data_IF_250642822138
#
_entry.id   IF_250642822138
#
_cell.length_a   1.000
_cell.length_b   1.000
_cell.length_c   1.000
_cell.angle_alpha   90.00
_cell.angle_beta   90.00
_cell.angle_gamma   90.00
#
_symmetry.space_group_name_H-M   'P 1'
#
loop_
_entity.id
_entity.type
_entity.pdbx_description
1 polymer ?
#
# COMPACT_ATOMS: atom_id res chain seq x y z
N UNK A 1 -22.66 -25.08 9.69
CA UNK A 1 -22.41 -23.82 8.45
C UNK A 1 -21.53 -23.74 8.21
N UNK A 2 -20.57 -23.58 7.89
CA UNK A 2 -18.76 -23.71 7.96
C UNK A 2 -18.59 -22.36 6.67
N UNK A 3 -19.14 -21.26 6.75
CA UNK A 3 -18.86 -20.57 6.14
C UNK A 3 -16.83 -20.35 5.78
N UNK A 4 -16.43 -21.08 4.53
CA UNK A 4 -15.45 -20.51 3.73
C UNK A 4 -14.85 -19.40 3.90
N UNK A 5 -14.10 -18.83 4.73
CA UNK A 5 -13.61 -17.82 4.15
C UNK A 5 -12.23 -18.10 3.01
N UNK A 6 -12.75 -17.91 1.71
CA UNK A 6 -11.63 -18.11 0.64
C UNK A 6 -10.55 -17.19 0.79
N UNK A 7 -9.39 -17.37 1.54
CA UNK A 7 -8.34 -16.21 1.56
C UNK A 7 -8.06 -16.32 -0.09
N UNK A 8 -8.79 -14.51 -0.61
CA UNK A 8 -8.67 -14.35 -2.08
C UNK A 8 -7.18 -13.97 -2.13
N UNK A 9 -6.01 -14.82 -2.57
CA UNK A 9 -4.80 -14.13 -2.87
C UNK A 9 -5.17 -13.61 -4.41
N UNK A 10 -5.35 -12.51 -4.39
CA UNK A 10 -5.53 -11.72 -6.09
C UNK A 10 -4.09 -11.43 -5.94
N UNK A 11 -3.42 -12.46 -6.42
CA UNK A 11 -2.20 -11.95 -7.78
C UNK A 11 -2.07 -10.91 -8.30
N UNK A 12 -2.00 -9.50 -7.62
CA UNK A 12 -1.89 -8.27 -8.01
C UNK A 12 -0.68 -8.01 -8.82
N UNK A 13 0.18 -8.65 -9.55
CA UNK A 13 1.35 -9.09 -9.97
C UNK A 13 1.22 -8.04 -11.58
N UNK A 14 0.42 -8.02 -11.90
CA UNK A 14 -0.04 -7.27 -13.33
C UNK A 14 -0.77 -6.07 -13.86
N UNK A 15 -0.83 -5.31 -12.94
CA UNK A 15 -2.13 -4.70 -13.20
C UNK A 15 -1.42 -2.68 -13.58
N UNK A 16 -0.19 -2.27 -13.11
CA UNK A 16 0.73 -1.51 -13.57
C UNK A 16 1.71 -1.51 -15.18
N UNK A 17 0.54 -1.14 -15.79
CA UNK A 17 1.61 -1.02 -16.97
C UNK A 17 2.79 -0.47 -17.08
N UNK A 18 4.29 -0.90 -16.96
CA UNK A 18 5.55 -0.48 -17.23
C UNK A 18 5.04 0.44 -18.18
N UNK A 19 5.02 1.94 -18.27
CA UNK A 19 4.89 2.94 -19.14
C UNK A 19 6.30 3.82 -18.92
N UNK A 20 6.74 3.95 -17.47
CA UNK A 20 7.77 5.24 -17.11
C UNK A 20 8.06 4.67 -15.84
N UNK A 21 9.63 4.29 -15.66
CA UNK A 21 10.67 4.64 -14.13
C UNK A 21 10.42 5.83 -13.26
N UNK A 22 9.77 5.87 -12.37
CA UNK A 22 9.74 7.25 -11.35
C UNK A 22 11.24 7.47 -10.79
N UNK A 23 11.71 9.04 -10.82
CA UNK A 23 13.07 9.04 -10.23
C UNK A 23 12.70 9.27 -8.50
N UNK A 24 13.60 9.46 -7.77
CA UNK A 24 14.23 9.44 -6.41
C UNK A 24 13.59 11.09 -6.43
N UNK A 25 13.51 12.03 -7.41
CA UNK A 25 13.05 13.36 -7.10
C UNK A 25 11.55 13.37 -7.11
N UNK A 26 10.96 12.63 -8.31
CA UNK A 26 9.58 12.60 -8.40
C UNK A 26 8.99 11.61 -7.47
N UNK A 27 9.86 10.76 -6.75
CA UNK A 27 9.16 10.00 -5.93
C UNK A 27 8.88 10.92 -4.25
N UNK A 28 10.16 11.76 -4.49
CA UNK A 28 9.95 12.73 -3.62
C UNK A 28 8.72 14.20 -3.24
N UNK A 29 8.66 14.42 -4.40
CA UNK A 29 7.53 15.40 -4.74
C UNK A 29 6.48 14.66 -4.73
N UNK A 30 6.09 13.45 -5.03
CA UNK A 30 4.61 13.07 -4.51
C UNK A 30 4.66 12.44 -3.09
N UNK A 31 5.71 11.74 -2.07
CA UNK A 31 5.48 11.11 -1.51
C UNK A 31 5.69 11.98 -0.09
N UNK A 32 6.35 12.80 -0.26
CA UNK A 32 7.51 13.81 0.70
C UNK A 32 8.36 12.94 1.22
N UNK A 33 8.81 11.78 1.02
CA UNK A 33 10.20 10.76 1.23
C UNK A 33 11.50 10.89 0.72
N UNK A 34 11.97 12.02 0.67
CA UNK A 34 13.42 12.40 0.54
C UNK A 34 14.60 10.95 -0.13
N UNK A 35 15.09 11.45 -1.13
CA UNK A 35 16.07 10.34 -1.74
C UNK A 35 17.05 9.88 -0.29
N UNK A 36 17.76 10.43 0.28
CA UNK A 36 18.67 9.99 1.50
C UNK A 36 18.01 9.25 2.36
N UNK A 37 16.43 9.84 2.53
CA UNK A 37 15.49 7.89 3.39
C UNK A 37 15.36 7.46 2.93
N UNK A 38 14.83 7.09 1.26
CA UNK A 38 15.13 5.70 0.88
C UNK A 38 15.97 5.24 0.75
N UNK A 39 17.27 5.66 0.37
CA UNK A 39 18.95 5.38 0.10
C UNK A 39 18.93 4.91 1.60
N UNK A 40 19.03 5.24 2.68
CA UNK A 40 19.36 4.70 4.54
C UNK A 40 18.37 3.86 4.74
N UNK A 41 17.00 4.04 4.01
CA UNK A 41 15.98 2.74 4.80
C UNK A 41 16.39 1.48 3.63
N UNK A 42 17.16 1.63 2.30
CA UNK A 42 17.67 0.44 1.38
C UNK A 42 18.59 -0.46 2.13
N UNK A 43 19.96 0.97 2.38
CA UNK A 43 21.29 0.32 3.34
C UNK A 43 21.11 -0.43 3.99
N UNK A 44 19.44 -0.31 5.15
CA UNK A 44 19.41 -0.97 6.24
C UNK A 44 18.68 -2.31 5.68
N UNK A 45 18.26 -2.72 4.37
CA UNK A 45 17.58 -3.50 3.99
C UNK A 45 16.09 -3.66 4.83
N UNK A 46 15.47 -2.35 4.43
CA UNK A 46 14.18 -2.27 4.98
C UNK A 46 13.49 -2.06 3.51
N UNK A 47 13.52 -1.56 2.67
CA UNK A 47 13.37 -0.71 1.33
C UNK A 47 13.76 -2.37 0.50
N UNK A 48 12.79 -2.62 0.16
CA UNK A 48 12.83 -3.79 -0.95
C UNK A 48 11.90 -3.21 -2.63
N UNK A 49 12.05 -2.18 -2.59
CA UNK A 49 10.96 -1.47 -3.86
C UNK A 49 11.77 -1.18 -4.67
N UNK A 50 11.77 -0.67 -6.07
CA UNK A 50 12.17 -0.33 -7.03
C UNK A 50 13.06 -1.09 -7.62
N UNK A 51 13.52 -0.41 -9.02
CA UNK A 51 15.13 -1.22 -9.45
C UNK A 51 15.93 -0.63 -9.98
N UNK A 52 17.00 -0.97 -9.57
CA UNK A 52 18.51 -0.41 -10.03
C UNK A 52 18.59 -1.14 -11.25
N UNK A 53 18.85 0.29 -12.42
CA UNK A 53 19.05 0.76 -13.88
C UNK A 53 20.86 0.84 -14.18
N UNK A 54 21.11 0.15 -15.33
CA UNK A 54 22.02 -0.16 -15.61
C UNK A 54 23.03 1.23 -15.29
N UNK A 55 22.48 2.68 -15.34
CA UNK A 55 23.43 3.54 -15.06
C UNK A 55 23.73 3.84 -13.29
N UNK A 56 23.37 2.46 -12.52
CA UNK A 56 23.56 2.60 -11.08
C UNK A 56 21.95 3.55 -10.36
N UNK A 57 21.45 3.89 -11.00
CA UNK A 57 20.37 4.61 -10.38
C UNK A 57 19.11 3.91 -10.14
N UNK A 58 18.28 4.07 -9.12
CA UNK A 58 17.65 3.81 -8.49
C UNK A 58 15.82 4.09 -9.61
N UNK A 59 15.05 3.34 -9.95
CA UNK A 59 13.77 3.99 -10.50
C UNK A 59 12.46 3.21 -9.91
N UNK A 60 11.32 3.62 -10.11
CA UNK A 60 10.03 3.41 -8.92
C UNK A 60 9.37 3.00 -10.28
N UNK A 61 8.23 2.16 -10.02
CA UNK A 61 6.96 2.04 -10.78
C UNK A 61 5.57 2.57 -9.92
N UNK A 62 4.85 2.80 -10.52
CA UNK A 62 3.83 3.43 -10.03
C UNK A 62 3.45 2.40 -8.60
N UNK A 63 3.42 1.63 -8.73
CA UNK A 63 2.65 0.87 -7.46
C UNK A 63 3.75 1.15 -6.69
N UNK A 64 4.81 1.01 -6.56
CA UNK A 64 6.38 1.24 -5.59
C UNK A 64 5.80 2.85 -4.91
N UNK A 65 5.72 3.87 -5.57
CA UNK A 65 5.49 5.56 -5.32
C UNK A 65 4.12 5.29 -4.32
N UNK A 66 2.87 4.60 -4.52
CA UNK A 66 1.71 4.68 -4.18
C UNK A 66 2.43 3.23 -2.42
N UNK A 67 2.24 2.49 -2.64
CA UNK A 67 2.98 2.00 -1.44
C UNK A 67 4.26 2.92 -0.66
N UNK A 68 4.93 3.74 -1.04
CA UNK A 68 6.00 4.48 0.01
C UNK A 68 4.52 5.77 0.36
N UNK A 69 3.95 6.46 -0.50
CA UNK A 69 2.80 7.15 0.04
C UNK A 69 2.19 6.56 1.28
N UNK A 70 1.96 5.36 1.36
CA UNK A 70 0.77 5.08 2.24
C UNK A 70 2.19 5.01 3.62
N UNK A 71 3.03 4.18 3.44
CA UNK A 71 3.79 4.00 4.15
C UNK A 71 4.63 5.58 5.20
N UNK A 72 5.21 6.57 4.04
CA UNK A 72 5.39 7.83 4.44
C UNK A 72 3.91 8.35 5.25
N UNK A 73 2.55 8.17 5.19
CA UNK A 73 1.62 8.72 5.70
C UNK A 73 1.33 7.62 7.36
N UNK A 74 1.60 6.55 7.04
CA UNK A 74 1.52 5.58 8.79
C UNK A 74 2.49 6.22 9.97
N UNK A 75 3.41 6.20 9.22
CA UNK A 75 5.02 6.55 10.15
C UNK A 75 4.20 8.08 10.34
N UNK A 76 4.34 8.96 9.49
CA UNK A 76 4.31 10.70 9.85
C UNK A 76 3.36 10.76 10.98
N UNK A 77 2.14 10.00 10.75
CA UNK A 77 1.36 10.22 11.87
C UNK A 77 0.60 9.49 12.67
N UNK A 78 2.51 8.33 12.93
CA UNK A 78 2.19 7.25 14.09
C UNK A 78 1.02 6.37 13.80
N UNK A 79 0.33 6.15 13.15
CA UNK A 79 -0.69 5.28 12.93
C UNK A 79 0.33 3.60 13.11
N UNK A 80 1.19 3.46 12.50
CA UNK A 80 1.81 2.16 12.47
C UNK A 80 3.65 2.87 12.40
N UNK A 81 3.81 2.50 13.87
CA UNK A 81 5.27 2.65 14.23
C UNK A 81 6.48 2.11 13.49
N UNK A 82 6.22 0.74 13.57
CA UNK A 82 7.46 -0.14 13.20
C UNK A 82 6.81 -0.09 11.21
N UNK A 83 8.45 0.25 10.93
CA UNK A 83 8.45 0.37 9.65
C UNK A 83 8.17 -1.04 8.80
N UNK A 84 8.35 -1.85 9.18
CA UNK A 84 8.16 -2.87 8.27
C UNK A 84 7.08 -3.73 7.96
N UNK A 85 5.95 -3.22 9.63
CA UNK A 85 4.65 -3.32 9.74
C UNK A 85 3.95 -2.60 8.70
N UNK A 86 4.48 -0.95 8.31
CA UNK A 86 3.61 -0.36 7.78
C UNK A 86 4.06 -0.98 6.25
N UNK A 87 5.27 -1.16 5.99
CA UNK A 87 5.53 -1.71 4.31
C UNK A 87 4.78 -2.83 4.48
N UNK A 88 3.96 -3.63 5.19
CA UNK A 88 3.33 -4.86 5.17
C UNK A 88 1.94 -4.63 4.59
N UNK A 89 1.37 -3.63 5.49
CA UNK A 89 -0.03 -2.61 5.63
C UNK A 89 0.02 -2.49 4.13
N UNK A 90 0.83 -1.31 3.92
CA UNK A 90 1.06 -0.43 2.55
C UNK A 90 1.10 -1.68 1.38
N UNK A 91 1.31 -2.72 1.20
CA UNK A 91 1.47 -3.56 0.30
C UNK A 91 0.01 -4.06 -0.07
N UNK A 92 -0.58 -4.67 1.20
CA UNK A 92 -2.10 -4.79 0.79
C UNK A 92 -3.03 -3.73 0.53
N UNK A 93 -2.61 -2.49 0.77
CA UNK A 93 -3.49 -1.02 0.51
C UNK A 93 -3.10 -0.94 -0.76
N UNK A 94 -2.05 -0.77 -1.71
CA UNK A 94 -2.28 -0.34 -2.87
C UNK A 94 -3.13 -0.65 -4.09
N UNK A 95 -3.50 -1.76 -4.19
CA UNK A 95 -4.86 -1.87 -5.07
C UNK A 95 -6.19 -1.71 -4.87
N UNK A 96 -6.45 -1.34 -3.22
CA UNK A 96 -7.51 -0.59 -3.43
C UNK A 96 -7.06 0.90 -3.24
N UNK A 97 -6.09 1.59 -2.97
CA UNK A 97 -5.77 2.83 -2.92
C UNK A 97 -5.93 3.26 -4.21
N UNK A 98 -5.32 2.59 -4.95
CA UNK A 98 -5.40 3.07 -6.63
C UNK A 98 -6.46 2.71 -7.29
N UNK A 99 -7.81 1.85 -6.45
CA UNK A 99 -9.27 1.79 -6.75
C UNK A 99 -9.93 2.78 -6.82
N UNK A 100 -9.41 3.74 -5.10
CA UNK A 100 -9.88 4.90 -4.89
C UNK A 100 -9.50 6.29 -5.27
N UNK A 101 -8.30 6.13 -6.54
CA UNK A 101 -7.86 7.04 -6.96
C UNK A 101 -7.87 7.37 -8.13
N UNK A 102 -7.37 6.01 -9.20
CA UNK A 102 -7.35 6.24 -10.41
C UNK A 102 -8.50 6.34 -11.57
N UNK A 103 -9.81 6.46 -10.80
CA UNK A 103 -11.00 6.68 -11.75
C UNK A 103 -11.04 5.55 -12.37
N UNK A 104 -11.17 4.26 -12.48
CA UNK A 104 -10.51 3.69 -13.41
C UNK A 104 -12.19 2.87 -13.28
N UNK A 105 -13.53 2.52 -14.17
CA UNK A 105 -14.46 1.88 -13.84
C UNK A 105 -14.05 0.48 -13.99
N UNK A 106 -13.15 0.02 -14.86
CA UNK A 106 -13.09 -1.34 -15.30
C UNK A 106 -12.80 -1.48 -13.64
N UNK A 107 -11.31 -0.99 -13.35
CA UNK A 107 -10.49 -1.70 -12.41
C UNK A 107 -11.61 -1.88 -10.93
N UNK A 108 -12.18 -0.57 -11.19
CA UNK A 108 -13.37 -0.63 -9.68
C UNK A 108 -13.97 -1.74 -9.64
N UNK A 109 -14.79 -2.07 -10.56
CA UNK A 109 -15.42 -3.14 -10.70
C UNK A 109 -14.62 -4.85 -10.34
N UNK A 110 -13.77 -4.55 -10.73
CA UNK A 110 -12.50 -5.81 -10.34
C UNK A 110 -12.24 -6.19 -9.06
N UNK A 111 -12.03 -4.65 -8.13
CA UNK A 111 -11.92 -4.77 -7.14
C UNK A 111 -13.00 -4.79 -5.96
N UNK A 112 -14.04 -4.26 -6.70
CA UNK A 112 -15.98 -4.33 -5.98
C UNK A 112 -15.82 -3.11 -5.31
N UNK A 113 -16.44 -3.60 -3.56
CA UNK A 113 -16.49 -2.84 -2.86
C UNK A 113 -15.18 -2.43 -2.05
N UNK A 114 -14.80 -0.88 -1.58
CA UNK A 114 -13.37 -1.05 -1.66
C UNK A 114 -13.66 -1.09 0.14
N UNK A 115 -12.85 -2.35 0.39
CA UNK A 115 -12.83 -2.74 1.39
C UNK A 115 -11.93 -1.97 2.90
N UNK A 116 -12.13 -2.00 4.38
CA UNK A 116 -11.22 -1.66 5.05
C UNK A 116 -10.27 -3.07 5.23
N UNK A 117 -8.70 -2.95 5.69
CA UNK A 117 -7.50 -3.77 6.25
C UNK A 117 -7.45 -4.11 7.53
N UNK A 118 -7.96 -4.76 8.07
CA UNK A 118 -7.40 -4.80 9.59
C UNK A 118 -5.93 -5.39 9.93
N UNK A 119 -4.95 -5.23 10.52
CA UNK A 119 -4.16 -5.31 10.72
C UNK A 119 -4.08 -5.62 11.99
N UNK A 120 -3.43 -7.05 12.91
CA UNK A 120 -3.68 -7.48 13.73
C UNK A 120 -2.14 -7.86 14.35
N UNK A 121 -2.01 -7.77 15.61
CA UNK A 121 -0.89 -8.41 16.28
C UNK A 121 -0.87 -9.59 16.73
N UNK A 122 -1.42 -10.78 16.14
CA UNK A 122 -1.41 -11.38 15.66
C UNK A 122 0.37 -11.78 15.16
N UNK A 123 1.29 -12.50 15.63
CA UNK A 123 2.33 -12.32 14.24
C UNK A 123 2.21 -13.69 13.59
N UNK A 124 2.29 -13.75 12.14
CA UNK A 124 2.94 -15.36 11.53
C UNK A 124 3.47 -15.09 11.28
N UNK A 125 5.14 -15.36 12.01
CA UNK A 125 6.32 -15.20 12.25
C UNK A 125 6.86 -13.99 12.88
N UNK A 126 7.72 -13.38 11.71
CA UNK A 126 7.93 -11.40 11.65
C UNK A 126 6.60 -10.81 11.94
N UNK A 127 5.63 -11.34 10.94
CA UNK A 127 4.74 -10.47 9.89
C UNK A 127 3.44 -9.86 11.03
N UNK A 128 2.51 -8.85 11.08
CA UNK A 128 1.29 -8.63 11.38
C UNK A 128 0.65 -9.65 10.34
N UNK A 129 -0.70 -10.41 10.80
CA UNK A 129 -1.68 -10.79 9.83
C UNK A 129 -2.15 -9.65 9.72
N UNK A 130 -2.94 -9.29 8.42
CA UNK A 130 -3.69 -8.44 7.58
C UNK A 130 -5.15 -9.12 7.02
N UNK A 131 -6.33 -9.36 7.58
CA UNK A 131 -6.86 -9.30 6.43
C UNK A 131 -8.03 -8.07 6.20
N UNK A 132 -8.63 -8.87 4.86
CA UNK A 132 -9.50 -7.40 4.06
C UNK A 132 -11.26 -8.08 4.75
N UNK A 133 -11.55 -6.89 4.97
CA UNK A 133 -13.26 -7.30 6.09
C UNK A 133 -14.31 -6.07 5.25
N UNK A 134 -15.00 -6.39 4.59
CA UNK A 134 -16.58 -5.46 4.22
C UNK A 134 -17.06 -4.38 4.84
N UNK A 135 -17.15 -5.18 6.74
CA UNK A 135 -18.05 -4.19 7.62
C UNK A 135 -16.73 -3.65 8.24
N UNK A 136 -16.91 -2.52 9.17
CA UNK A 136 -16.22 -2.06 10.49
C UNK A 136 -16.97 -3.42 11.64
N UNK A 137 -18.31 -3.49 11.18
CA UNK A 137 -18.78 -4.50 12.35
C UNK A 137 -18.12 -5.95 12.48
N UNK A 138 -17.86 -6.27 11.21
CA UNK A 138 -16.52 -7.62 11.00
C UNK A 138 -15.46 -7.36 11.55
N UNK A 139 -15.02 -6.28 12.11
CA UNK A 139 -13.39 -5.83 12.51
C UNK A 139 -13.87 -6.08 14.28
N UNK A 140 -14.76 -5.88 14.30
CA UNK A 140 -15.58 -5.91 15.87
C UNK A 140 -15.96 -6.95 16.83
N UNK A 141 -16.40 -7.54 15.52
CA UNK A 141 -16.32 -9.20 16.06
C UNK A 141 -14.98 -9.77 16.28
N UNK A 142 -13.66 -9.50 15.83
CA UNK A 142 -12.42 -10.37 16.07
C UNK A 142 -12.11 -9.69 17.39
N UNK A 143 -12.06 -10.01 18.52
CA UNK A 143 -11.86 -9.67 19.92
C UNK A 143 -10.45 -9.91 19.92
N UNK A 144 -9.46 -9.45 19.29
CA UNK A 144 -7.79 -9.29 19.20
C UNK A 144 -7.12 -8.02 19.55
N UNK A 145 -6.48 -8.13 20.86
CA UNK A 145 -5.81 -6.86 21.24
C UNK A 145 -4.89 -6.67 20.13
N UNK A 146 -5.31 -5.08 20.20
CA UNK A 146 -4.07 -4.51 18.94
C UNK A 146 -4.02 -4.68 17.70
N UNK A 147 -5.52 -3.42 17.20
CA UNK A 147 -4.99 -3.87 15.70
C UNK A 147 -5.56 -2.24 15.63
N UNK A 148 -4.96 -2.34 13.96
CA UNK A 148 -5.34 -1.33 12.81
C UNK A 148 -6.44 -1.21 12.10
N UNK A 149 -7.11 -0.71 11.54
CA UNK A 149 -8.44 -0.41 10.50
C UNK A 149 -7.97 0.59 9.74
N UNK A 150 -7.62 -0.13 8.81
CA UNK A 150 -7.70 1.59 7.21
C UNK A 150 -8.71 1.05 6.51
N UNK A 151 -9.21 2.11 6.51
CA UNK A 151 -10.63 2.74 5.26
C UNK A 151 -9.79 2.90 4.23
N UNK A 152 -9.88 1.98 3.26
CA UNK A 152 -8.86 2.40 2.04
C UNK A 152 -9.95 3.53 1.06
N UNK A 153 -10.47 3.82 1.36
CA UNK A 153 -11.52 4.71 0.29
C UNK A 153 -11.06 6.19 1.31
N UNK A 154 -11.09 6.26 2.69
CA UNK A 154 -10.84 7.42 2.95
C UNK A 154 -8.94 7.90 3.06
N UNK A 155 -8.34 6.55 3.30
CA UNK A 155 -6.93 6.44 2.65
C UNK A 155 -6.74 7.15 1.24
N UNK A 156 -7.56 6.76 0.45
CA UNK A 156 -6.75 6.86 -1.27
C UNK A 156 -7.61 8.40 -1.41
N UNK A 157 -8.38 8.70 -0.75
CA UNK A 157 -9.41 10.81 -0.34
C UNK A 157 -8.04 11.31 -0.14
N UNK A 158 -7.50 10.81 1.19
CA UNK A 158 -6.24 11.48 1.86
C UNK A 158 -4.80 11.49 0.58
N UNK A 159 -4.58 10.67 -0.38
CA UNK A 159 -3.55 10.18 -1.22
C UNK A 159 -3.65 10.97 -2.34
N UNK A 160 -5.24 11.50 -2.85
CA UNK A 160 -5.45 11.51 -4.62
C UNK A 160 -4.89 12.66 -4.86
N UNK A 161 -4.36 13.54 -3.87
CA UNK A 161 -3.63 14.82 -4.77
C UNK A 161 -2.19 14.34 -4.88
N UNK A 162 -1.64 13.50 -3.62
CA UNK A 162 -0.02 12.73 -3.85
C UNK A 162 0.05 12.18 -5.08
N UNK A 163 -1.30 11.29 -5.69
CA UNK A 163 -0.87 10.12 -6.42
C UNK A 163 -1.46 10.29 -7.76
N UNK A 164 -2.70 11.53 -8.16
CA UNK A 164 -3.32 12.34 -9.05
C UNK A 164 -2.13 12.44 -10.32
N UNK A 165 -2.26 11.96 -11.67
CA UNK A 165 -2.22 11.51 -12.78
C UNK A 165 -0.69 10.58 -12.84
N UNK A 166 -0.44 9.94 -11.68
CA UNK A 166 0.34 8.86 -11.76
C UNK A 166 -0.47 7.53 -12.57
N UNK A 167 -1.99 7.57 -11.86
CA UNK A 167 -2.70 6.30 -12.59
C UNK A 167 -3.00 7.30 -14.18
N UNK A 168 -3.43 8.11 -14.61
CA UNK A 168 -3.93 8.42 -15.82
C UNK A 168 -2.68 7.69 -17.15
N UNK A 169 -1.57 7.54 -16.57
CA UNK A 169 -0.60 7.37 -18.10
C UNK A 169 0.13 5.69 -18.16
N UNK A 170 -1.30 5.26 -17.54
CA UNK A 170 -0.76 3.42 -17.29
C UNK A 170 -1.89 2.90 -18.71
#
# INVERSE_FOLDING_TARGET
>A
MGSSHGIMCVTITRIFKMTRLISPSEVEARTGLSPDVLRDWRRRGLLQLGTQQDNGRWGYVVGDVAQLAIVNHFTKWRIISDLSDAFHVAGFAVPFVYAAVADDPVFAKQVGELPYLAAFNVRQGERLQVETVYSLEETLRLRLPGFVVVDTRVLGEHLSDQLAGLFDKA
#
